data_IF_104599430281
#
_entry.id   IF_104599430281
#
_cell.length_a   1.000
_cell.length_b   1.000
_cell.length_c   1.000
_cell.angle_alpha   90.00
_cell.angle_beta   90.00
_cell.angle_gamma   90.00
#
_symmetry.space_group_name_H-M   'P 1'
#
loop_
_entity.id
_entity.type
_entity.pdbx_description
1 polymer ?
#
# COMPACT_ATOMS: atom_id res chain seq x y z
N UNK A 1 19.10 8.54 -4.25
CA UNK A 1 17.85 8.47 -4.10
C UNK A 1 17.32 7.58 -3.50
N UNK A 2 17.59 6.54 -4.24
CA UNK A 2 16.89 5.34 -4.17
C UNK A 2 16.54 4.75 -2.90
N UNK A 3 17.45 5.01 -1.46
CA UNK A 3 17.54 5.03 -0.58
C UNK A 3 16.35 5.48 0.66
N UNK A 4 15.66 6.56 -0.17
CA UNK A 4 14.26 7.38 0.42
C UNK A 4 13.35 7.36 0.44
N UNK A 5 13.29 5.50 -0.69
CA UNK A 5 11.77 5.52 -1.04
C UNK A 5 12.05 3.62 -0.20
N UNK A 6 12.89 3.41 0.03
CA UNK A 6 13.10 2.32 1.36
C UNK A 6 12.57 2.59 2.38
N UNK A 7 11.46 1.57 3.55
CA UNK A 7 11.20 1.50 4.61
C UNK A 7 12.24 2.40 5.63
N UNK A 8 11.78 3.37 6.39
CA UNK A 8 12.25 3.24 7.53
C UNK A 8 11.92 3.43 8.64
N UNK A 9 12.95 2.58 9.28
CA UNK A 9 12.29 2.63 10.81
C UNK A 9 12.40 3.46 11.77
N UNK A 10 11.17 4.56 12.09
CA UNK A 10 11.19 5.67 12.79
C UNK A 10 10.61 5.48 14.01
N UNK A 11 10.33 4.32 14.46
CA UNK A 11 9.89 3.71 15.93
C UNK A 11 8.93 4.06 16.63
N UNK A 12 7.75 4.30 15.60
CA UNK A 12 6.40 5.23 15.33
C UNK A 12 5.67 3.92 15.95
N UNK A 13 4.49 4.88 16.59
CA UNK A 13 3.55 3.65 16.98
C UNK A 13 3.07 2.91 16.35
N UNK A 14 2.68 3.33 15.22
CA UNK A 14 1.83 2.72 14.07
C UNK A 14 2.78 1.16 13.82
N UNK A 15 4.29 1.75 13.54
CA UNK A 15 5.16 0.88 13.04
C UNK A 15 5.54 -0.54 14.21
N UNK A 16 5.17 -0.11 15.58
CA UNK A 16 5.43 -1.36 16.65
C UNK A 16 3.85 -1.75 17.30
N UNK A 17 3.06 -1.85 16.59
CA UNK A 17 1.71 -2.85 16.44
C UNK A 17 2.21 -4.26 16.20
N UNK A 18 1.51 -5.10 16.36
CA UNK A 18 1.44 -6.40 15.93
C UNK A 18 1.16 -6.35 14.15
N UNK A 19 1.91 -6.97 13.47
CA UNK A 19 2.00 -6.56 11.86
C UNK A 19 0.76 -6.91 11.14
N UNK A 20 -0.03 -8.13 12.30
CA UNK A 20 -1.65 -8.17 11.60
C UNK A 20 -2.04 -7.20 11.88
N UNK A 21 -2.19 -6.49 12.79
CA UNK A 21 -3.25 -5.56 12.87
C UNK A 21 -2.85 -4.44 12.10
N UNK A 22 -1.81 -3.99 11.65
CA UNK A 22 -1.54 -2.93 10.56
C UNK A 22 -1.69 -3.47 9.47
N UNK A 23 -1.52 -4.45 9.12
CA UNK A 23 -1.98 -4.81 7.92
C UNK A 23 -3.40 -5.23 7.64
N UNK A 24 -4.59 -5.53 8.13
CA UNK A 24 -5.77 -5.16 8.27
C UNK A 24 -6.20 -4.31 8.20
N UNK A 25 -5.65 -2.98 8.99
CA UNK A 25 -5.84 -1.39 9.04
C UNK A 25 -5.40 -0.93 7.57
N UNK A 26 -4.54 -1.25 7.03
CA UNK A 26 -4.44 -1.08 5.56
C UNK A 26 -4.92 -1.16 4.81
N UNK A 27 -5.49 -2.55 4.65
CA UNK A 27 -6.35 -3.52 3.72
C UNK A 27 -7.92 -3.24 4.28
N UNK A 28 -8.34 -2.78 5.44
CA UNK A 28 -9.88 -2.20 5.45
C UNK A 28 -9.78 -0.73 4.88
N UNK A 29 -8.77 -0.06 4.67
CA UNK A 29 -8.84 1.05 3.93
C UNK A 29 -9.05 1.03 2.67
N UNK A 30 -8.19 0.18 2.19
CA UNK A 30 -8.54 -0.72 0.78
C UNK A 30 -9.85 -0.13 0.29
N UNK A 31 -10.05 -1.12 0.76
CA UNK A 31 -11.36 -2.52 0.58
C UNK A 31 -12.13 -1.38 1.12
N UNK A 32 -12.62 -0.64 1.68
CA UNK A 32 -13.38 0.59 1.78
C UNK A 32 -13.23 1.96 0.49
N UNK A 33 -12.20 2.02 0.49
CA UNK A 33 -12.09 3.58 -0.56
C UNK A 33 -12.63 2.39 -2.23
N UNK A 34 -12.21 1.65 -1.97
CA UNK A 34 -12.93 0.46 -3.45
C UNK A 34 -14.63 0.11 -3.70
N UNK A 35 -14.74 -0.16 -2.41
CA UNK A 35 -16.73 -0.39 -2.72
C UNK A 35 -17.17 0.96 -2.25
N UNK A 36 -16.78 1.82 -1.82
CA UNK A 36 -17.68 3.23 -1.03
C UNK A 36 -17.90 3.87 -2.35
N UNK A 37 -19.34 4.44 -3.08
CA UNK A 37 -19.34 5.03 -4.33
C UNK A 37 -19.55 6.40 -3.75
N UNK A 38 -20.05 7.04 -2.21
CA UNK A 38 -20.40 7.80 -1.91
C UNK A 38 -19.27 8.92 -1.61
N UNK A 39 -19.51 10.44 -2.30
CA UNK A 39 -18.31 10.98 -2.03
C UNK A 39 -18.24 11.78 -0.81
N UNK A 40 -18.80 11.78 0.62
CA UNK A 40 -18.68 11.97 1.78
C UNK A 40 -17.88 10.29 2.61
N UNK A 41 -18.23 9.70 1.71
CA UNK A 41 -17.65 8.33 2.58
C UNK A 41 -15.78 8.40 2.21
N UNK A 42 -15.89 8.50 0.52
CA UNK A 42 -14.49 8.58 0.49
C UNK A 42 -13.87 9.74 0.57
N UNK A 43 -14.17 11.17 0.76
CA UNK A 43 -13.80 12.25 1.56
C UNK A 43 -13.60 11.77 3.12
N UNK A 44 -14.13 11.47 3.93
CA UNK A 44 -14.11 10.84 5.31
C UNK A 44 -13.07 9.10 5.45
N UNK A 45 -13.06 8.59 4.38
CA UNK A 45 -11.49 8.21 4.49
C UNK A 45 -10.67 8.41 4.18
N UNK A 46 -10.55 9.69 3.00
CA UNK A 46 -8.95 10.05 2.80
C UNK A 46 -9.07 10.79 4.18
N UNK A 47 -9.52 11.92 4.81
CA UNK A 47 -9.12 12.41 6.43
C UNK A 47 -8.68 10.87 7.58
N UNK A 48 -9.30 10.05 7.66
CA UNK A 48 -8.60 9.06 8.21
C UNK A 48 -7.52 8.42 7.50
N UNK A 49 -7.12 8.24 6.67
CA UNK A 49 -5.83 8.38 5.38
C UNK A 49 -4.67 8.95 6.11
N UNK A 50 -5.14 10.64 5.86
CA UNK A 50 -4.58 11.53 6.39
C UNK A 50 -3.67 11.90 7.86
N UNK A 51 -4.91 11.53 8.35
CA UNK A 51 -4.74 11.49 9.87
C UNK A 51 -3.44 10.63 10.27
N UNK A 52 -3.40 9.14 10.01
CA UNK A 52 -2.60 7.95 9.98
C UNK A 52 -1.48 8.58 9.40
N UNK A 53 -1.68 9.68 8.34
CA UNK A 53 -0.12 9.46 7.83
C UNK A 53 0.67 10.61 8.66
N UNK A 54 -0.50 11.55 9.58
CA UNK A 54 -0.05 12.65 10.31
C UNK A 54 0.92 11.87 11.56
N UNK A 55 -0.09 11.41 12.08
CA UNK A 55 0.50 10.42 12.97
C UNK A 55 1.53 9.56 13.03
N UNK A 56 1.89 9.26 11.89
CA UNK A 56 3.11 8.13 11.30
C UNK A 56 3.95 9.56 11.03
N UNK A 57 4.16 10.33 11.04
CA UNK A 57 4.84 11.36 10.41
C UNK A 57 5.46 11.55 9.01
N UNK A 58 4.63 11.07 8.68
CA UNK A 58 4.64 10.52 6.73
C UNK A 58 4.36 11.31 5.53
N UNK A 59 3.65 12.60 6.21
CA UNK A 59 3.34 13.95 5.60
C UNK A 59 4.11 14.21 4.79
N UNK A 60 5.57 14.42 4.55
CA UNK A 60 6.86 14.56 3.51
C UNK A 60 7.38 14.11 2.41
N UNK A 61 6.72 12.52 3.21
CA UNK A 61 6.91 10.84 1.88
C UNK A 61 5.31 11.34 1.21
N UNK A 62 4.05 11.74 1.68
CA UNK A 62 3.11 11.80 1.21
C UNK A 62 2.82 12.65 0.04
N UNK A 63 3.55 13.74 0.32
CA UNK A 63 3.98 14.54 -0.56
C UNK A 63 4.67 14.57 -1.98
N UNK A 64 5.40 13.33 -1.48
CA UNK A 64 6.25 13.04 -2.74
C UNK A 64 5.54 12.33 -3.51
N UNK A 65 4.06 11.32 -3.08
CA UNK A 65 3.29 10.73 -4.17
C UNK A 65 2.16 11.49 -4.60
N UNK A 66 1.78 12.68 -3.94
CA UNK A 66 0.70 13.50 -4.42
C UNK A 66 1.66 14.08 -5.49
N UNK A 67 2.85 14.71 -5.81
CA UNK A 67 3.09 15.38 -6.84
C UNK A 67 3.22 14.45 -8.22
N UNK A 68 3.95 12.88 -7.73
CA UNK A 68 3.25 12.32 -8.86
C UNK A 68 2.10 11.79 -9.25
N UNK A 69 0.73 11.64 -8.33
CA UNK A 69 -0.34 11.20 -8.19
C UNK A 69 -1.24 12.30 -9.19
N UNK A 70 -0.51 13.65 -9.11
CA UNK A 70 -1.17 14.86 -9.54
C UNK A 70 -1.65 14.85 -11.04
N UNK A 71 -0.91 14.68 -11.99
CA UNK A 71 -0.69 14.26 -13.11
C UNK A 71 -1.96 13.34 -13.46
N UNK A 72 -2.11 11.88 -12.58
CA UNK A 72 -3.11 10.86 -12.84
C UNK A 72 -4.39 11.60 -11.98
N UNK A 73 -4.53 12.26 -11.07
CA UNK A 73 -5.56 12.87 -10.91
C UNK A 73 -6.60 14.00 -11.95
N UNK A 74 -5.71 15.30 -12.68
CA UNK A 74 -6.24 16.29 -13.10
C UNK A 74 -6.49 14.80 -14.66
N UNK A 75 -5.86 14.15 -15.19
CA UNK A 75 -6.02 13.02 -16.39
C UNK A 75 -7.40 12.53 -15.57
N UNK A 76 -7.62 11.89 -14.81
CA UNK A 76 -8.76 11.28 -14.74
C UNK A 76 -10.29 12.08 -14.37
N UNK A 77 -9.60 13.52 -13.92
CA UNK A 77 -10.75 14.17 -13.58
C UNK A 77 -11.53 14.79 -15.30
N UNK A 78 -10.63 15.32 -16.18
CA UNK A 78 -10.74 15.78 -17.39
C UNK A 78 -11.25 14.70 -18.39
N UNK A 79 -10.62 12.93 -18.33
CA UNK A 79 -10.75 12.65 -18.82
C UNK A 79 -12.69 11.63 -18.52
N UNK A 80 -12.95 11.60 -17.16
CA UNK A 80 -14.16 11.33 -17.49
C UNK A 80 -15.37 11.72 -17.39
N UNK A 81 -15.67 13.05 -17.53
CA UNK A 81 -16.40 14.32 -17.89
C UNK A 81 -16.60 14.13 -19.66
N UNK A 82 -15.58 13.56 -20.31
CA UNK A 82 -15.51 13.63 -22.03
C UNK A 82 -15.76 11.91 -22.22
N UNK A 83 -15.64 11.24 -21.39
CA UNK A 83 -16.39 9.41 -21.67
C UNK A 83 -17.89 9.32 -21.36
N UNK A 84 -18.40 10.09 -19.91
CA UNK A 84 -19.70 9.45 -19.74
C UNK A 84 -20.81 10.60 -20.15
N UNK A 85 -21.44 9.94 -20.71
CA UNK A 85 -22.72 11.56 -21.50
C UNK A 85 -24.08 10.92 -20.55
N UNK A 86 -24.36 10.16 -19.72
CA UNK A 86 -25.87 9.71 -19.14
C UNK A 86 -26.53 10.90 -18.13
N UNK A 87 -25.43 12.22 -17.98
CA UNK A 87 -26.33 13.12 -17.04
C UNK A 87 -27.65 13.90 -18.20
N UNK A 88 -28.37 14.59 -17.27
CA UNK A 88 -29.20 14.85 -17.63
C UNK A 88 -29.26 16.29 -17.90
N UNK A 89 -28.59 17.10 -17.12
CA UNK A 89 -28.09 18.70 -16.77
C UNK A 89 -26.62 19.06 -17.36
N UNK A 90 -27.15 18.80 -18.67
CA UNK A 90 -25.76 19.57 -19.78
C UNK A 90 -25.44 21.16 -19.63
N UNK A 91 -24.36 21.15 -19.41
CA UNK A 91 -23.96 22.62 -19.09
C UNK A 91 -23.22 22.98 -20.75
N UNK A 92 -22.58 22.02 -21.21
CA UNK A 92 -21.78 22.36 -22.43
C UNK A 92 -22.11 21.42 -23.68
N UNK A 93 -22.11 21.78 -24.99
CA UNK A 93 -22.06 20.47 -26.06
C UNK A 93 -20.98 21.20 -26.94
N UNK A 94 -21.01 20.28 -27.49
CA UNK A 94 -19.72 20.33 -28.22
C UNK A 94 -20.16 20.18 -29.75
N UNK A 95 -19.00 20.78 -30.93
CA UNK A 95 -18.91 20.83 -32.52
C UNK A 95 -18.84 19.22 -32.96
N UNK A 96 -20.06 18.64 -33.27
CA UNK A 96 -19.86 17.19 -33.80
C UNK A 96 -18.38 16.80 -34.51
N UNK A 97 -17.99 15.83 -34.03
CA UNK A 97 -16.42 14.85 -34.53
C UNK A 97 -17.19 13.92 -35.23
N UNK A 98 -17.12 13.69 -36.58
CA UNK A 98 -17.70 12.56 -37.38
C UNK A 98 -17.12 11.42 -36.82
N UNK A 99 -16.22 10.83 -35.66
CA UNK A 99 -15.63 9.63 -35.05
C UNK A 99 -16.48 9.37 -33.43
N UNK A 100 -16.77 10.69 -33.32
CA UNK A 100 -16.59 10.61 -31.55
C UNK A 100 -18.01 11.01 -31.11
N UNK A 101 -19.45 11.33 -31.92
CA UNK A 101 -20.56 12.22 -31.65
C UNK A 101 -20.00 13.39 -30.95
N UNK A 102 -21.46 14.28 -30.47
CA UNK A 102 -21.25 15.58 -29.50
C UNK A 102 -20.80 15.15 -28.63
N UNK A 103 -20.01 15.91 -27.90
CA UNK A 103 -19.06 15.84 -26.62
C UNK A 103 -19.98 16.79 -25.87
N UNK A 104 -20.56 15.81 -24.95
CA UNK A 104 -21.91 16.64 -23.76
C UNK A 104 -21.13 16.74 -22.52
N UNK A 105 -20.54 17.25 -21.46
CA UNK A 105 -20.32 17.91 -20.78
C UNK A 105 -21.40 18.36 -19.59
N UNK A 106 -21.64 17.67 -19.10
CA UNK A 106 -22.75 17.07 -17.56
C UNK A 106 -22.11 17.69 -16.30
N UNK A 107 -23.07 18.21 -15.71
CA UNK A 107 -22.43 18.39 -13.82
C UNK A 107 -22.36 17.25 -13.44
N UNK A 108 -23.21 16.33 -13.94
CA UNK A 108 -23.00 15.00 -13.13
C UNK A 108 -22.15 14.22 -13.44
N UNK A 109 -21.12 14.21 -14.63
CA UNK A 109 -20.32 13.39 -15.23
C UNK A 109 -18.87 14.41 -14.19
N UNK A 110 -18.60 15.77 -14.25
CA UNK A 110 -18.24 16.35 -13.44
C UNK A 110 -17.60 16.11 -11.97
N UNK A 111 -19.23 16.01 -11.34
CA UNK A 111 -19.23 14.95 -9.78
C UNK A 111 -18.22 13.66 -9.91
N UNK A 112 -19.01 12.88 -11.03
CA UNK A 112 -18.49 11.46 -10.54
C UNK A 112 -16.81 11.18 -11.19
N UNK A 113 -16.23 12.37 -12.30
CA UNK A 113 -14.95 12.73 -12.36
C UNK A 113 -14.10 13.33 -10.99
N UNK A 114 -14.89 13.90 -10.26
CA UNK A 114 -13.99 14.17 -9.08
C UNK A 114 -13.88 13.78 -7.94
N UNK A 115 -15.02 12.87 -7.86
CA UNK A 115 -15.33 11.82 -6.72
C UNK A 115 -14.32 10.26 -7.33
N UNK A 116 -14.01 10.14 -8.99
CA UNK A 116 -13.35 8.87 -8.72
C UNK A 116 -11.64 9.37 -8.64
N UNK A 117 -11.40 11.17 -8.89
CA UNK A 117 -10.18 11.14 -8.43
C UNK A 117 -10.12 11.26 -6.99
N UNK A 118 -10.49 11.19 -6.10
CA UNK A 118 -10.62 11.15 -4.47
C UNK A 118 -10.39 10.13 -4.70
N UNK A 119 -11.37 9.08 -4.91
CA UNK A 119 -10.71 7.90 -4.76
C UNK A 119 -9.31 7.18 -5.12
N UNK A 120 -8.93 7.96 -6.52
CA UNK A 120 -7.36 8.22 -6.90
C UNK A 120 -6.49 8.27 -5.21
N UNK A 121 -6.87 9.58 -5.28
CA UNK A 121 -6.08 9.97 -3.72
C UNK A 121 -5.61 8.79 -3.16
N UNK A 122 -7.05 8.35 -2.80
CA UNK A 122 -7.60 7.49 -1.60
C UNK A 122 -6.02 6.25 -1.25
N UNK A 123 -6.49 5.39 -2.75
CA UNK A 123 -5.60 4.61 -2.78
C UNK A 123 -4.03 4.68 -2.89
N UNK A 124 -3.94 5.93 -3.55
CA UNK A 124 -2.09 5.92 -3.21
C UNK A 124 -1.97 6.55 -1.56
N UNK A 125 -2.69 7.25 -0.96
CA UNK A 125 -2.39 7.77 0.27
C UNK A 125 -2.59 6.34 1.43
N UNK A 126 -3.46 5.18 1.19
CA UNK A 126 -3.49 3.97 1.41
C UNK A 126 -2.12 2.93 1.35
N UNK A 127 -1.51 3.43 0.05
CA UNK A 127 -0.63 2.47 -0.69
C UNK A 127 0.85 3.44 0.11
N UNK A 128 1.02 4.91 0.46
CA UNK A 128 1.84 5.35 0.99
C UNK A 128 1.57 4.63 2.23
N UNK A 129 0.86 4.99 2.91
CA UNK A 129 0.51 4.33 4.44
C UNK A 129 1.23 2.85 5.02
N UNK A 130 0.79 2.29 3.82
CA UNK A 130 1.25 0.72 3.57
C UNK A 130 2.99 0.78 4.12
N UNK A 131 3.27 1.00 2.87
CA UNK A 131 5.13 1.55 2.98
C UNK A 131 5.76 2.01 4.18
N UNK A 132 4.97 2.75 5.02
CA UNK A 132 5.50 3.17 5.91
C UNK A 132 5.62 2.67 7.27
N UNK A 133 4.43 2.06 7.26
CA UNK A 133 3.71 1.08 8.54
C UNK A 133 4.70 -0.08 8.08
N UNK A 134 3.80 -0.76 7.47
CA UNK A 134 4.51 -2.25 7.42
C UNK A 134 5.81 -3.08 6.24
N UNK A 135 6.36 -3.26 7.37
CA UNK A 135 7.81 -4.17 7.20
C UNK A 135 7.76 -4.97 6.09
N UNK A 136 8.35 -5.07 5.05
CA UNK A 136 8.35 -6.00 4.18
C UNK A 136 8.61 -7.47 4.86
N UNK A 137 9.63 -7.84 5.83
CA UNK A 137 10.04 -9.02 6.74
C UNK A 137 8.97 -9.61 7.57
N UNK A 138 8.16 -8.38 7.97
CA UNK A 138 7.02 -9.08 9.34
C UNK A 138 5.63 -9.23 8.26
N UNK A 139 5.63 -8.66 6.87
CA UNK A 139 4.65 -9.20 6.31
C UNK A 139 4.74 -10.46 6.11
N UNK A 140 6.14 -10.86 5.47
CA UNK A 140 6.23 -12.15 5.08
C UNK A 140 6.49 -13.45 6.26
N UNK A 141 6.71 -12.22 7.94
CA UNK A 141 6.79 -13.46 8.59
C UNK A 141 5.28 -13.98 8.90
N UNK A 142 4.42 -13.30 8.58
CA UNK A 142 2.81 -13.57 8.74
C UNK A 142 2.25 -14.60 8.05
N UNK A 143 3.02 -14.52 6.69
CA UNK A 143 2.39 -15.74 5.59
C UNK A 143 3.27 -17.07 6.02
N UNK A 144 4.59 -16.69 6.37
CA UNK A 144 4.82 -17.91 6.78
C UNK A 144 4.31 -18.97 8.04
N UNK A 145 3.25 -18.57 8.56
CA UNK A 145 2.17 -19.29 9.23
C UNK A 145 1.54 -20.40 8.59
N UNK A 146 1.55 -20.26 7.32
CA UNK A 146 0.95 -21.30 6.65
C UNK A 146 1.81 -22.00 5.89
N UNK A 147 2.65 -21.84 5.50
CA UNK A 147 4.05 -22.60 4.96
C UNK A 147 5.31 -22.51 5.52
N UNK A 148 5.85 -23.22 6.80
CA UNK A 148 6.75 -22.83 7.27
C UNK A 148 8.34 -22.81 6.62
N UNK A 149 7.84 -23.92 5.35
CA UNK A 149 9.30 -24.25 4.46
C UNK A 149 9.43 -22.90 3.46
N UNK A 150 7.95 -22.33 2.85
CA UNK A 150 8.10 -21.18 2.22
C UNK A 150 8.60 -19.60 2.77
N UNK A 151 8.49 -19.89 4.03
CA UNK A 151 8.71 -18.65 5.20
C UNK A 151 10.46 -18.75 5.11
N UNK A 152 10.62 -19.84 5.29
CA UNK A 152 13.02 -20.09 5.42
C UNK A 152 13.02 -19.58 3.90
N UNK A 153 12.68 -20.06 2.59
CA UNK A 153 13.07 -19.58 1.55
C UNK A 153 12.77 -17.76 1.08
N UNK A 154 11.93 -17.41 1.75
CA UNK A 154 11.68 -15.88 1.95
C UNK A 154 12.75 -15.54 2.38
N UNK A 155 12.77 -15.53 3.59
CA UNK A 155 13.69 -14.97 4.81
C UNK A 155 15.34 -15.42 4.51
N UNK A 156 15.45 -16.01 3.79
CA UNK A 156 16.52 -16.65 3.00
C UNK A 156 16.91 -15.72 2.11
N UNK A 157 16.08 -15.65 1.22
CA UNK A 157 16.09 -14.82 -0.10
C UNK A 157 15.94 -13.30 0.12
N UNK A 158 15.53 -13.13 1.42
CA UNK A 158 15.71 -11.34 1.63
C UNK A 158 17.00 -11.21 1.92
N UNK A 159 17.61 -11.92 2.81
CA UNK A 159 19.11 -11.75 3.33
C UNK A 159 20.04 -12.13 2.29
N UNK A 160 19.97 -13.04 1.56
CA UNK A 160 20.98 -13.28 0.24
C UNK A 160 20.70 -12.01 -0.63
N UNK A 161 19.69 -11.26 -0.98
CA UNK A 161 19.72 -10.48 -1.69
C UNK A 161 20.65 -9.36 -1.70
N UNK A 162 20.75 -8.87 -0.49
CA UNK A 162 21.64 -7.53 -0.62
C UNK A 162 23.53 -8.23 -0.48
N UNK A 163 23.39 -9.17 -0.20
CA UNK A 163 25.09 -10.32 -0.42
C UNK A 163 25.20 -9.99 -1.36
N UNK A 164 24.16 -10.82 -2.77
CA UNK A 164 24.42 -11.24 -4.03
C UNK A 164 24.33 -9.60 -4.36
N UNK A 165 24.07 -8.92 -4.10
CA UNK A 165 23.97 -7.37 -5.03
C UNK A 165 25.51 -6.95 -4.74
N UNK A 166 25.69 -7.02 -3.39
CA UNK A 166 27.63 -6.54 -2.88
C UNK A 166 28.19 -7.87 -3.71
N UNK A 167 28.17 -8.87 -3.77
CA UNK A 167 28.80 -9.80 -4.52
C UNK A 167 28.88 -9.26 -6.14
N UNK A 168 27.72 -8.93 -6.84
CA UNK A 168 27.58 -8.67 -8.41
C UNK A 168 28.85 -6.96 -8.44
N UNK A 169 28.91 -6.41 -7.57
CA UNK A 169 29.51 -4.99 -7.84
C UNK A 169 30.87 -5.19 -7.51
N UNK A 170 31.25 -6.20 -6.99
CA UNK A 170 32.65 -6.93 -6.48
C UNK A 170 33.58 -7.72 -7.85
N UNK A 171 32.19 -8.53 -8.44
CA UNK A 171 32.74 -8.96 -9.42
C UNK A 171 32.68 -8.30 -10.98
N UNK A 172 31.52 -7.39 -11.08
CA UNK A 172 32.05 -6.28 -11.89
C UNK A 172 33.59 -5.37 -12.21
N UNK A 173 33.76 -5.14 -10.58
CA UNK A 173 34.81 -4.19 -10.57
C UNK A 173 36.02 -5.29 -10.90
N UNK A 174 36.18 -6.23 -10.11
CA UNK A 174 37.03 -7.48 -10.93
C UNK A 174 37.18 -7.54 -12.03
N UNK A 175 36.15 -7.86 -13.13
CA UNK A 175 36.16 -7.56 -14.38
C UNK A 175 36.54 -6.30 -15.21
N UNK A 176 36.02 -5.42 -14.82
CA UNK A 176 36.70 -3.64 -15.36
C UNK A 176 38.12 -3.65 -15.08
N UNK A 177 39.07 -4.45 -14.14
CA UNK A 177 40.40 -4.33 -13.77
C UNK A 177 41.11 -5.37 -14.70
N UNK A 178 40.33 -6.18 -14.96
CA UNK A 178 40.85 -7.32 -16.13
C UNK A 178 40.45 -6.26 -17.64
N UNK A 179 40.16 -5.19 -17.93
CA UNK A 179 40.35 -5.13 -19.32
C UNK A 179 38.37 -4.96 -19.83
N UNK A 180 37.44 -5.29 -18.98
CA UNK A 180 36.27 -5.44 -19.83
C UNK A 180 35.30 -4.13 -19.39
N UNK A 181 35.36 -3.35 -20.47
CA UNK A 181 34.43 -2.25 -20.35
C UNK A 181 33.04 -2.32 -20.47
N UNK A 182 32.21 -2.69 -19.76
CA UNK A 182 30.48 -2.38 -19.50
C UNK A 182 29.85 -1.53 -20.14
N UNK A 183 30.29 -0.03 -20.72
CA UNK A 183 29.94 0.73 -21.12
C UNK A 183 30.03 1.35 -21.98
N UNK A 184 31.16 0.90 -23.06
CA UNK A 184 31.22 0.52 -24.13
C UNK A 184 30.66 -0.62 -25.30
N UNK A 185 30.33 0.15 -26.47
CA UNK A 185 29.98 -1.10 -27.42
C UNK A 185 28.30 -0.89 -28.04
N UNK A 186 28.23 -2.11 -28.36
CA UNK A 186 26.62 -2.10 -29.11
C UNK A 186 25.80 -2.87 -28.24
N UNK A 187 24.42 -2.80 -28.36
CA UNK A 187 23.79 -3.00 -27.46
C UNK A 187 24.02 -4.69 -27.33
N UNK A 188 23.92 -5.60 -28.22
CA UNK A 188 24.23 -6.90 -28.17
C UNK A 188 25.74 -7.39 -27.71
N UNK A 189 26.54 -6.26 -27.91
CA UNK A 189 27.86 -6.74 -26.98
C UNK A 189 27.53 -6.43 -25.51
N UNK A 190 27.03 -5.35 -25.34
CA UNK A 190 26.65 -5.12 -23.88
C UNK A 190 25.82 -6.01 -23.01
N UNK A 191 24.85 -7.10 -24.08
CA UNK A 191 23.92 -8.02 -23.18
C UNK A 191 24.78 -9.47 -23.65
N UNK A 192 26.32 -9.31 -24.09
CA UNK A 192 26.94 -11.03 -23.48
C UNK A 192 27.93 -10.11 -22.56
N UNK A 193 28.36 -9.46 -22.59
CA UNK A 193 29.38 -9.03 -21.40
C UNK A 193 28.50 -9.06 -20.40
N UNK A 194 27.47 -8.86 -19.88
CA UNK A 194 26.60 -8.95 -18.80
C UNK A 194 26.02 -10.26 -18.60
N UNK A 195 26.10 -11.04 -20.22
CA UNK A 195 26.07 -12.58 -19.57
C UNK A 195 26.94 -13.41 -19.09
N UNK A 196 28.01 -12.79 -19.09
CA UNK A 196 29.25 -13.62 -18.56
C UNK A 196 29.11 -13.00 -17.50
N UNK A 197 29.32 -11.62 -16.87
CA UNK A 197 28.83 -11.70 -15.53
C UNK A 197 27.94 -12.38 -14.55
N UNK A 198 26.83 -12.26 -15.05
CA UNK A 198 25.35 -13.10 -14.64
C UNK A 198 26.17 -14.75 -14.47
N UNK A 199 26.95 -15.63 -15.50
CA UNK A 199 27.39 -16.90 -15.40
C UNK A 199 28.28 -16.45 -13.76
N UNK A 200 29.53 -16.15 -13.45
CA UNK A 200 30.24 -16.00 -12.67
C UNK A 200 29.55 -15.72 -11.48
N UNK A 201 27.98 -14.64 -11.32
CA UNK A 201 27.49 -14.79 -9.83
C UNK A 201 26.88 -15.69 -9.79
N UNK A 202 26.17 -16.29 -10.81
CA UNK A 202 25.53 -18.52 -10.78
C UNK A 202 26.34 -18.82 -10.13
N UNK A 203 27.26 -19.34 -10.88
CA UNK A 203 28.47 -20.31 -10.15
C UNK A 203 28.44 -19.98 -8.61
N UNK A 204 29.15 -18.64 -7.98
CA UNK A 204 29.31 -17.94 -6.80
C UNK A 204 28.34 -18.53 -5.86
N UNK A 205 27.13 -18.37 -6.52
CA UNK A 205 25.83 -17.98 -5.57
C UNK A 205 25.21 -19.81 -5.19
N UNK A 206 25.66 -20.90 -6.66
CA UNK A 206 25.34 -22.06 -6.13
C UNK A 206 26.26 -22.83 -5.32
N UNK A 207 27.60 -21.91 -5.20
CA UNK A 207 28.47 -22.71 -4.14
C UNK A 207 28.12 -21.92 -2.67
N UNK A 208 27.63 -20.67 -2.63
CA UNK A 208 27.13 -20.33 -1.50
C UNK A 208 25.52 -20.85 -0.65
N UNK A 209 25.39 -21.23 -1.93
CA UNK A 209 23.99 -22.36 -1.14
C UNK A 209 24.16 -23.47 -1.00
N UNK A 210 25.28 -24.16 -1.62
CA UNK A 210 25.62 -25.75 -0.81
C UNK A 210 26.63 -25.43 0.23
N UNK A 211 27.54 -24.15 0.71
CA UNK A 211 27.59 -23.99 1.49
C UNK A 211 26.47 -23.64 2.83
N UNK A 212 25.43 -22.90 2.58
CA UNK A 212 24.50 -22.67 3.49
C UNK A 212 23.52 -24.06 3.90
N UNK A 213 23.62 -24.81 2.82
CA UNK A 213 23.05 -25.85 2.97
C UNK A 213 23.34 -27.32 4.23
N UNK A 214 24.85 -27.08 4.13
CA UNK A 214 25.22 -27.76 4.97
C UNK A 214 25.78 -27.20 6.32
N UNK A 215 26.21 -26.07 6.50
CA UNK A 215 25.82 -25.23 7.82
C UNK A 215 24.34 -25.26 8.60
N UNK A 216 23.09 -25.50 7.51
CA UNK A 216 22.21 -25.90 7.79
C UNK A 216 22.05 -27.04 8.42
N UNK A 217 22.27 -28.19 7.86
CA UNK A 217 22.68 -29.51 8.25
C UNK A 217 23.09 -29.66 9.24
N UNK A 218 24.61 -29.67 9.55
CA UNK A 218 25.70 -29.10 10.59
C UNK A 218 24.85 -28.91 12.06
N UNK A 219 24.30 -27.57 12.23
CA UNK A 219 22.77 -27.26 13.39
C UNK A 219 21.67 -27.81 13.16
N UNK A 220 21.79 -29.36 12.86
CA UNK A 220 20.67 -30.13 13.35
C UNK A 220 19.42 -29.76 12.38
N UNK A 221 19.92 -28.81 11.44
CA UNK A 221 18.38 -28.34 10.36
C UNK A 221 17.51 -29.20 9.95
N UNK A 222 16.62 -29.51 10.72
CA UNK A 222 15.40 -30.53 10.14
C UNK A 222 15.47 -32.15 11.23
N UNK A 223 16.01 -31.55 12.01
CA UNK A 223 16.33 -32.80 13.24
C UNK A 223 15.12 -33.27 13.95
N UNK A 224 14.18 -32.23 14.19
CA UNK A 224 12.68 -32.44 14.97
C UNK A 224 11.89 -30.99 14.90
N UNK A 225 10.81 -31.17 15.75
CA UNK A 225 9.91 -30.06 16.14
C UNK A 225 10.41 -28.49 16.15
N UNK A 226 10.21 -27.32 15.40
CA UNK A 226 10.87 -26.16 16.10
C UNK A 226 10.29 -25.38 16.50
N UNK A 227 11.18 -24.70 17.66
CA UNK A 227 10.73 -23.47 18.15
C UNK A 227 10.98 -22.03 17.14
N UNK A 228 10.06 -20.96 17.55
CA UNK A 228 10.07 -19.78 17.25
C UNK A 228 10.74 -18.82 17.78
N UNK A 229 12.14 -18.34 17.89
CA UNK A 229 13.34 -17.08 18.35
C UNK A 229 12.10 -16.16 18.69
N UNK A 230 11.50 -15.20 17.35
CA UNK A 230 11.08 -14.33 17.32
C UNK A 230 9.83 -14.01 17.48
N UNK A 231 8.60 -14.07 18.51
CA UNK A 231 7.43 -14.54 18.58
C UNK A 231 6.98 -12.82 18.70
N UNK A 232 5.95 -12.17 17.83
CA UNK A 232 5.17 -11.44 17.82
C UNK A 232 3.76 -11.24 18.81
N UNK A 233 4.33 -10.68 20.17
CA UNK A 233 2.85 -11.45 21.19
C UNK A 233 2.21 -10.43 20.73
N UNK A 234 0.88 -10.71 20.34
CA UNK A 234 -0.75 -10.03 20.11
C UNK A 234 -0.91 -8.83 21.70
N UNK A 235 0.00 -7.88 21.74
CA UNK A 235 -0.34 -7.28 22.58
C UNK A 235 -2.01 -6.57 22.78
N UNK A 236 -2.93 -6.37 23.76
CA UNK A 236 -4.21 -5.96 24.31
C UNK A 236 -4.66 -5.08 23.32
N UNK A 237 -3.53 -3.74 22.93
CA UNK A 237 -3.93 -2.67 22.25
C UNK A 237 -4.11 -3.04 20.91
N UNK A 238 -3.44 -4.45 20.28
CA UNK A 238 -3.36 -4.51 18.61
C UNK A 238 -4.91 -5.48 18.55
N UNK A 239 -5.68 -5.94 19.86
CA UNK A 239 -6.67 -6.55 19.92
C UNK A 239 -7.62 -5.46 19.55
N UNK A 240 -7.53 -4.26 20.38
CA UNK A 240 -8.65 -3.47 20.31
C UNK A 240 -8.36 -2.91 18.77
N UNK A 241 -7.20 -2.44 18.12
CA UNK A 241 -7.20 -1.74 16.70
C UNK A 241 -7.87 -2.68 15.68
N UNK A 242 -7.70 -3.86 16.18
CA UNK A 242 -8.13 -5.32 14.85
C UNK A 242 -9.91 -5.13 15.19
N UNK A 243 -10.12 -5.08 16.37
CA UNK A 243 -11.67 -5.67 16.30
C UNK A 243 -12.16 -3.64 15.98
N UNK A 244 -11.35 -2.81 15.91
CA UNK A 244 -12.34 -1.98 15.73
C UNK A 244 -12.43 -1.69 14.31
N UNK A 245 -11.07 -2.05 13.54
CA UNK A 245 -11.29 -2.38 12.19
C UNK A 245 -12.21 -3.03 11.52
N UNK A 246 -12.13 -4.16 12.01
CA UNK A 246 -12.82 -5.34 11.30
C UNK A 246 -14.89 -5.10 11.99
N UNK A 247 -15.11 -4.62 12.89
CA UNK A 247 -16.15 -3.77 12.95
C UNK A 247 -16.44 -2.47 12.14
N UNK A 248 -15.80 -1.54 11.83
CA UNK A 248 -15.72 -0.83 11.36
C UNK A 248 -16.02 -1.54 9.70
N UNK A 249 -15.16 -2.04 9.14
CA UNK A 249 -15.58 -3.14 8.06
C UNK A 249 -17.07 -3.94 7.81
N UNK A 250 -16.96 -4.67 8.73
CA UNK A 250 -18.88 -5.09 8.99
C UNK A 250 -19.72 -3.97 8.94
N UNK A 251 -19.82 -3.12 9.53
CA UNK A 251 -20.68 -1.85 9.97
C UNK A 251 -20.78 -1.64 8.00
N UNK A 252 -19.77 -0.91 7.57
CA UNK A 252 -20.10 -0.19 6.19
C UNK A 252 -20.85 -1.67 4.69
N UNK A 253 -20.10 -2.85 5.14
CA UNK A 253 -20.34 -3.76 4.56
C UNK A 253 -22.26 -3.57 4.55
N UNK A 254 -22.79 -3.71 6.17
CA UNK A 254 -23.92 -3.92 6.29
C UNK A 254 -24.85 -2.17 5.75
N UNK A 255 -24.29 -1.28 5.91
CA UNK A 255 -24.85 0.27 5.37
C UNK A 255 -24.93 -0.10 3.68
N UNK A 256 -23.84 -0.50 2.92
CA UNK A 256 -24.04 -0.69 1.25
C UNK A 256 -24.90 -1.76 1.33
N UNK A 257 -24.96 -2.98 2.16
CA UNK A 257 -26.34 -3.86 1.94
C UNK A 257 -27.24 -3.59 1.91
N UNK A 258 -28.01 -2.82 2.77
CA UNK A 258 -28.83 -1.67 3.20
C UNK A 258 -29.42 -1.09 2.11
N UNK A 259 -28.56 -0.85 1.29
CA UNK A 259 -28.73 0.52 0.02
C UNK A 259 -28.35 1.73 0.47
N UNK A 260 -27.81 2.01 1.61
CA UNK A 260 -28.29 3.48 2.23
C UNK A 260 -26.49 4.44 2.29
N UNK A 261 -25.96 3.72 1.25
CA UNK A 261 -24.85 4.14 1.15
C UNK A 261 -24.33 4.24 -0.28
N UNK A 262 -25.28 3.97 -1.00
CA UNK A 262 -25.35 3.91 -3.12
C UNK A 262 -25.95 5.41 -3.02
N UNK A 263 -25.03 6.09 -4.00
CA UNK A 263 -24.72 7.44 -4.56
C UNK A 263 -24.64 7.53 -5.89
N UNK A 264 -26.18 7.35 -6.52
CA UNK A 264 -25.91 7.30 -7.95
C UNK A 264 -25.91 9.11 -8.22
N UNK A 265 -24.61 8.86 -9.27
CA UNK A 265 -24.13 9.79 -10.23
C UNK A 265 -25.01 9.98 -11.26
N UNK A 266 -25.62 9.41 -11.75
CA UNK A 266 -26.24 9.60 -13.10
C UNK A 266 -27.96 8.20 -12.81
N UNK A 267 -29.09 9.10 -13.12
CA UNK A 267 -29.37 10.31 -14.46
C UNK A 267 -29.48 12.06 -13.84
N UNK A 268 -29.40 12.11 -12.55
CA UNK A 268 -29.58 13.07 -11.77
C UNK A 268 -28.68 13.17 -10.30
N UNK A 269 -28.06 14.17 -9.59
CA UNK A 269 -27.39 14.55 -8.54
C UNK A 269 -28.45 13.81 -7.56
N UNK A 270 -28.03 13.01 -6.73
CA UNK A 270 -28.87 12.61 -5.73
C UNK A 270 -28.80 13.28 -4.38
N UNK A 271 -29.14 14.04 -3.37
CA UNK A 271 -29.27 14.93 -2.77
C UNK A 271 -28.22 14.07 -1.48
N UNK A 272 -27.05 14.91 -1.37
CA UNK A 272 -25.93 14.36 -0.85
C UNK A 272 -26.25 14.22 0.77
N UNK A 273 -27.80 14.66 1.62
CA UNK A 273 -28.37 14.13 2.49
C UNK A 273 -29.63 13.96 2.27
N UNK A 274 -30.04 13.26 1.70
CA UNK A 274 -31.21 12.10 1.17
C UNK A 274 -31.56 11.36 2.41
N UNK A 275 -32.65 11.22 2.85
CA UNK A 275 -33.44 10.02 3.75
C UNK A 275 -33.35 8.59 3.85
N UNK A 276 -32.02 8.31 3.23
CA UNK A 276 -30.93 7.05 3.46
C UNK A 276 -30.18 6.61 3.65
N UNK A 277 -29.61 8.34 3.82
CA UNK A 277 -28.32 8.38 4.25
C UNK A 277 -28.07 8.64 6.03
N UNK A 278 -28.09 8.00 6.62
CA UNK A 278 -27.25 7.00 7.93
C UNK A 278 -26.08 8.27 8.53
N UNK A 279 -25.90 9.87 8.54
CA UNK A 279 -25.05 10.44 9.19
C UNK A 279 -24.19 9.69 10.64
N UNK A 280 -25.09 9.44 11.48
CA UNK A 280 -24.32 8.47 12.61
C UNK A 280 -23.67 7.26 12.15
N UNK A 281 -24.31 6.38 11.11
CA UNK A 281 -23.49 4.85 10.53
C UNK A 281 -21.83 5.52 9.58
N UNK A 282 -22.21 6.42 9.17
CA UNK A 282 -20.65 7.11 8.97
C UNK A 282 -20.18 7.42 9.97
N UNK A 283 -20.20 8.62 10.92
CA UNK A 283 -19.63 8.44 11.85
C UNK A 283 -18.89 7.58 12.63
N UNK A 284 -19.58 6.02 12.92
CA UNK A 284 -19.34 5.07 13.89
C UNK A 284 -18.15 4.59 12.69
N UNK A 285 -18.57 4.49 11.60
CA UNK A 285 -17.19 3.68 10.84
C UNK A 285 -16.30 4.83 10.54
N UNK A 286 -15.94 5.71 10.22
CA UNK A 286 -14.98 6.89 10.46
C UNK A 286 -14.76 6.73 11.72
N UNK A 287 -15.46 7.03 12.80
CA UNK A 287 -14.67 7.13 14.35
C UNK A 287 -13.75 5.29 14.21
N UNK A 288 -14.46 4.51 14.57
CA UNK A 288 -13.76 3.14 14.61
C UNK A 288 -12.30 3.21 13.63
N UNK A 289 -12.45 3.68 12.38
CA UNK A 289 -10.77 3.43 11.39
C UNK A 289 -10.33 4.72 11.77
N UNK A 290 -10.52 5.87 12.67
CA UNK A 290 -9.97 6.95 13.56
C UNK A 290 -9.09 6.21 14.23
N UNK A 291 -9.70 5.07 15.24
CA UNK A 291 -9.08 4.63 16.78
C UNK A 291 -7.59 4.41 16.50
N UNK A 292 -6.69 3.85 15.64
CA UNK A 292 -5.68 3.08 15.66
C UNK A 292 -4.79 4.89 15.33
N UNK A 293 -5.11 5.70 14.60
CA UNK A 293 -4.14 7.14 14.59
C UNK A 293 -4.62 7.46 15.84
N UNK A 294 -5.76 7.83 16.08
CA UNK A 294 -5.69 8.08 17.68
C UNK A 294 -5.38 7.60 18.77
N UNK A 295 -4.85 6.75 18.85
CA UNK A 295 -4.02 5.66 20.01
C UNK A 295 -3.00 6.27 19.84
N UNK A 296 -2.84 5.99 18.60
CA UNK A 296 -1.06 6.32 17.66
C UNK A 296 -0.67 8.06 18.62
N UNK A 297 -1.49 8.92 18.31
CA UNK A 297 -1.68 10.23 18.60
C UNK A 297 -1.27 10.71 20.43
N UNK A 298 -2.35 9.77 20.95
CA UNK A 298 -2.48 9.73 22.32
C UNK A 298 -1.16 8.96 23.25
N UNK A 299 -0.03 7.75 22.49
CA UNK A 299 1.05 7.27 22.93
C UNK A 299 1.93 8.72 22.79
N UNK A 300 2.23 9.19 21.57
CA UNK A 300 2.90 10.21 21.57
C UNK A 300 3.18 11.23 22.35
N UNK A 301 1.63 11.45 22.79
CA UNK A 301 1.58 12.48 23.81
C UNK A 301 1.52 11.96 25.13
N UNK A 302 1.06 11.21 25.69
CA UNK A 302 1.02 10.76 26.94
C UNK A 302 2.42 9.49 27.01
N UNK A 303 3.29 9.92 28.00
CA UNK A 303 4.27 9.16 28.39
C UNK A 303 4.02 8.13 29.46
N UNK A 304 2.53 8.44 29.93
CA UNK A 304 2.33 7.03 30.78
C UNK A 304 1.72 6.09 30.34
N UNK A 305 1.20 6.50 29.03
CA UNK A 305 0.40 5.11 28.61
C UNK A 305 1.66 4.41 27.21
N UNK A 306 2.73 5.22 27.38
CA UNK A 306 4.10 4.10 26.58
C UNK A 306 4.51 3.17 27.90
N UNK A 307 4.68 3.29 29.05
CA UNK A 307 4.79 2.91 29.92
C UNK A 307 4.11 1.39 30.43
N UNK A 308 2.98 1.48 30.50
CA UNK A 308 1.96 0.34 30.83
C UNK A 308 1.48 -0.47 29.76
N UNK A 309 1.87 -0.24 28.59
CA UNK A 309 1.90 -0.56 27.23
C UNK A 309 2.84 -1.91 26.58
#
# INVERSE_FOLDING_TARGET
MLQKIFYQEKGLFLQSLHPAASITFVAVLLVLAVICEHPLYLAGILLVSLLALWAADGLAAWQGYMKAAFWMVVLVMAINPLINHNGNTVLWQGPCLPLYGRPVITMEAIAYGAAMSVRLLDMVSVFCLFNLIVHPDRFFGLFSIFARKSALVVALATRLFPVMFAALENIRDAQQLRGVDFSGGTLRERAVKGASLFNILLVSALEDSLQLAEAMHARAFGSGPRSRYRRDILRPRDGICLAGNILSLAASIYILARGLGNYTYFPELSRLCGGSFSLPALAAVLGGLSLPALLSWGCNHCHYLKLKI
#
